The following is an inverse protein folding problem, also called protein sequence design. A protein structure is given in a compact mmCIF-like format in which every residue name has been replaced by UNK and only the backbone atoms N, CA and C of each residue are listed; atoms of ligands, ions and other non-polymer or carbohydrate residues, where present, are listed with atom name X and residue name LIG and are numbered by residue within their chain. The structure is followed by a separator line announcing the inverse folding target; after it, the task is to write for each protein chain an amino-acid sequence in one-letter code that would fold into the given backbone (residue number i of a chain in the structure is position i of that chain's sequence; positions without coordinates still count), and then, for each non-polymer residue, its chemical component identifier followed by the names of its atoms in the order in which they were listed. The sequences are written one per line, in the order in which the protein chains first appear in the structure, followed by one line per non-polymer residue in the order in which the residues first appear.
data_IF_184840366635
#
_entry.id   IF_184840366635
#
_cell.length_a   1.000
_cell.length_b   1.000
_cell.length_c   1.000
_cell.angle_alpha   90.00
_cell.angle_beta   90.00
_cell.angle_gamma   90.00
#
_symmetry.space_group_name_H-M   'P 1'
#
loop_
_entity.id
_entity.type
_entity.pdbx_description
1 polymer ?
#
# COMPACT_ATOMS: atom_id res chain seq x y z
N UNK A 1 -5.40 -0.06 8.20
CA UNK A 1 -4.52 -0.27 8.80
C UNK A 1 -4.00 -1.56 9.09
N UNK A 2 -3.18 -1.88 8.79
CA UNK A 2 -2.73 -3.36 9.74
C UNK A 2 -1.38 -3.56 10.71
N UNK A 3 -1.67 -4.45 11.76
CA UNK A 3 -0.22 -4.82 12.42
C UNK A 3 -0.03 -6.21 12.50
N UNK A 4 1.32 -6.06 13.06
CA UNK A 4 1.89 -7.31 12.71
C UNK A 4 3.05 -7.10 14.12
N UNK A 5 3.76 -8.07 14.67
CA UNK A 5 4.41 -8.28 15.87
C UNK A 5 5.58 -7.09 15.10
N UNK A 6 6.24 -5.77 15.91
CA UNK A 6 7.25 -4.93 15.62
C UNK A 6 6.30 -3.70 14.63
N UNK A 7 5.35 -4.36 13.63
CA UNK A 7 5.64 -2.73 13.07
C UNK A 7 3.58 -2.79 12.28
N UNK A 8 3.90 -1.43 12.14
CA UNK A 8 2.29 -1.67 12.04
C UNK A 8 2.64 -0.68 10.62
N UNK A 9 1.46 -1.23 9.72
CA UNK A 9 1.27 -0.32 7.79
C UNK A 9 -0.18 0.15 7.97
N UNK A 10 0.51 1.39 7.19
CA UNK A 10 -0.90 2.36 7.18
C UNK A 10 -1.12 3.06 5.93
N UNK A 11 -2.22 3.27 5.28
CA UNK A 11 -2.45 3.74 3.85
C UNK A 11 -2.85 4.95 4.22
N UNK A 12 -2.52 5.72 3.07
CA UNK A 12 -3.14 7.42 3.74
C UNK A 12 -3.78 7.63 1.82
N UNK A 13 -4.71 8.47 2.49
CA UNK A 13 -5.28 9.58 1.22
C UNK A 13 -4.20 10.18 0.03
N UNK A 14 -2.89 10.73 0.50
CA UNK A 14 -2.22 11.17 -0.72
C UNK A 14 -1.13 9.88 -1.55
N UNK A 15 -1.77 8.67 -1.04
CA UNK A 15 -1.18 7.43 -2.02
C UNK A 15 -0.14 6.59 -1.67
N UNK A 16 0.26 6.94 -0.16
CA UNK A 16 1.17 6.40 0.05
C UNK A 16 1.16 5.45 1.70
N UNK A 17 1.60 4.41 1.77
CA UNK A 17 2.09 3.57 2.35
C UNK A 17 2.81 3.56 3.28
N UNK A 18 2.37 3.81 4.59
CA UNK A 18 3.81 3.97 5.47
C UNK A 18 4.01 3.05 6.66
N UNK A 19 4.82 2.60 7.11
CA UNK A 19 5.04 1.52 8.15
C UNK A 19 5.77 2.23 9.47
N UNK A 20 5.27 2.05 10.15
CA UNK A 20 5.70 2.52 11.77
C UNK A 20 6.18 1.42 13.02
N UNK A 21 7.18 1.77 13.35
CA UNK A 21 7.86 0.61 14.39
C UNK A 21 6.82 1.01 15.31
N UNK A 22 6.58 -0.60 16.33
CA UNK A 22 5.69 -0.39 16.84
C UNK A 22 5.65 0.27 18.51
N UNK A 23 7.55 -0.08 18.26
CA UNK A 23 7.65 0.74 19.90
C UNK A 23 7.79 2.52 20.00
N UNK A 24 8.02 3.24 18.61
CA UNK A 24 8.53 4.23 19.02
C UNK A 24 7.84 5.39 17.98
N UNK A 25 6.93 4.55 17.35
CA UNK A 25 5.66 5.74 15.75
C UNK A 25 7.17 5.98 15.29
N UNK A 26 8.18 5.62 15.05
CA UNK A 26 9.10 6.07 13.43
C UNK A 26 8.59 5.70 12.13
N UNK A 27 8.81 6.23 11.54
CA UNK A 27 8.47 5.63 10.22
C UNK A 27 9.84 4.63 9.46
N UNK A 28 9.56 3.63 9.60
CA UNK A 28 10.57 2.45 9.59
C UNK A 28 10.67 2.13 7.61
N UNK A 29 9.46 2.02 7.13
CA UNK A 29 9.01 2.38 5.31
C UNK A 29 8.25 3.40 5.18
N UNK A 30 8.64 3.61 3.96
CA UNK A 30 7.23 4.57 3.06
C UNK A 30 7.55 4.35 1.92
N UNK A 31 6.19 4.56 1.29
CA UNK A 31 6.11 3.50 0.00
C UNK A 31 5.10 4.17 -1.03
N UNK A 32 5.19 4.94 -2.04
CA UNK A 32 4.93 6.02 -2.60
C UNK A 32 3.90 4.89 -3.76
N UNK A 33 2.67 4.43 -3.51
CA UNK A 33 1.80 3.97 -5.04
C UNK A 33 1.16 5.03 -5.91
N UNK A 34 1.43 6.45 -5.88
CA UNK A 34 0.80 7.41 -6.94
C UNK A 34 2.08 7.28 -8.11
N UNK A 35 2.27 6.56 -9.08
CA UNK A 35 3.19 5.72 -10.25
C UNK A 35 2.21 5.07 -10.79
N UNK A 36 2.79 4.87 -12.49
CA UNK A 36 2.65 3.47 -13.05
C UNK A 36 3.28 2.36 -12.94
N UNK A 37 2.57 1.41 -13.12
CA UNK A 37 2.75 -0.01 -12.72
C UNK A 37 2.50 -0.46 -14.04
N UNK A 38 3.21 -1.68 -14.32
CA UNK A 38 2.96 -2.51 -15.30
C UNK A 38 2.30 -3.52 -14.78
N UNK A 39 1.39 -4.14 -15.16
CA UNK A 39 0.88 -5.37 -14.62
C UNK A 39 1.20 -6.77 -15.38
N UNK A 40 0.50 -8.07 -14.85
CA UNK A 40 1.02 -9.39 -15.08
C UNK A 40 -0.25 -9.56 -16.59
N UNK A 41 -1.04 -8.55 -16.41
CA UNK A 41 -2.48 -8.75 -18.12
C UNK A 41 -1.89 -7.32 -19.21
N UNK A 42 -0.62 -6.70 -18.72
CA UNK A 42 -0.03 -6.06 -19.76
C UNK A 42 -0.89 -4.68 -19.46
N UNK A 43 -1.99 -4.81 -18.90
CA UNK A 43 -2.57 -3.47 -19.02
C UNK A 43 -2.06 -1.78 -17.97
N UNK A 44 -1.44 -0.50 -18.23
CA UNK A 44 -1.10 -0.06 -17.38
C UNK A 44 -1.92 -0.09 -16.18
N UNK A 45 -1.65 0.06 -15.38
CA UNK A 45 -2.05 0.40 -13.84
C UNK A 45 -1.51 1.78 -13.28
N UNK A 46 -2.03 2.58 -12.48
CA UNK A 46 -1.99 3.88 -12.28
C UNK A 46 -2.23 3.52 -10.14
N UNK A 47 -1.26 4.07 -9.33
CA UNK A 47 -2.08 3.47 -8.03
C UNK A 47 -2.39 5.02 -7.57
N UNK A 48 -3.00 5.06 -6.59
CA UNK A 48 -3.99 6.29 -5.58
C UNK A 48 -4.00 6.26 -3.97
N UNK A 49 -4.75 6.97 -3.92
CA UNK A 49 -5.14 7.00 -2.30
C UNK A 49 -5.39 5.58 -1.82
N UNK A 50 -5.06 5.32 -0.69
CA UNK A 50 -5.06 4.42 -0.10
C UNK A 50 -6.21 4.11 1.16
N UNK A 51 -7.30 3.88 0.60
CA UNK A 51 -8.87 4.39 2.06
C UNK A 51 -9.45 2.97 2.00
N UNK A 52 -8.90 1.99 1.34
CA UNK A 52 -9.73 1.11 1.38
C UNK A 52 -9.57 -0.10 2.48
N UNK A 53 -9.61 -1.21 2.92
CA UNK A 53 -9.30 -2.32 3.68
C UNK A 53 -7.76 -2.08 4.03
N UNK A 54 -7.28 -2.29 5.07
CA UNK A 54 -5.69 -2.60 5.59
C UNK A 54 -5.39 -3.56 4.61
N UNK A 55 -3.99 -3.70 4.61
CA UNK A 55 -2.74 -4.55 4.04
C UNK A 55 -2.63 -6.09 4.71
N UNK A 56 -2.79 -6.58 3.90
CA UNK A 56 -2.57 -8.55 4.51
C UNK A 56 -1.16 -8.54 4.01
N UNK A 57 -0.52 -9.13 5.07
CA UNK A 57 1.16 -9.45 5.40
C UNK A 57 0.98 -11.74 5.33
N UNK A 58 1.75 -11.97 4.37
CA UNK A 58 1.76 -13.32 4.31
C UNK A 58 3.24 -13.88 3.70
N UNK A 59 3.59 -14.81 3.92
CA UNK A 59 5.22 -15.14 3.27
C UNK A 59 6.00 -14.11 2.94
N UNK A 60 6.13 -13.54 4.21
CA UNK A 60 7.33 -11.95 4.00
C UNK A 60 6.49 -10.91 3.22
N UNK A 61 5.47 -11.06 2.23
CA UNK A 61 5.33 -9.85 1.39
C UNK A 61 3.83 -9.25 2.18
N UNK A 62 3.83 -7.94 1.14
CA UNK A 62 2.77 -6.96 2.08
C UNK A 62 1.97 -6.60 0.59
N UNK A 63 0.08 -6.94 0.67
CA UNK A 63 -0.56 -6.67 -0.29
C UNK A 63 -1.29 -5.61 -0.03
N UNK A 64 -1.26 -4.63 -0.47
CA UNK A 64 -2.54 -3.31 -0.25
C UNK A 64 -2.83 -3.14 -1.88
N UNK A 65 -4.38 -3.02 -1.21
CA UNK A 65 -4.94 -1.81 -2.42
C UNK A 65 -5.02 -0.40 -2.77
N UNK A 66 -4.83 -0.40 -3.71
CA UNK A 66 -4.13 1.26 -3.80
C UNK A 66 -5.39 1.89 -5.03
N UNK A 67 -5.74 2.95 -4.67
CA UNK A 67 -6.51 3.33 -5.84
C UNK A 67 -7.41 2.71 -5.96
N UNK A 68 -8.73 3.87 -6.38
CA UNK A 68 -10.17 2.76 -6.70
C UNK A 68 -10.32 3.26 -8.15
N UNK A 69 -10.95 1.83 -8.60
CA UNK A 69 -11.57 1.97 -10.16
C UNK A 69 -12.06 3.11 -10.54
N UNK A 70 -13.22 3.25 -9.66
CA UNK A 70 -14.06 4.23 -9.92
C UNK A 70 -13.45 5.92 -10.25
N UNK A 71 -12.17 6.29 -9.67
CA UNK A 71 -11.23 7.41 -10.40
C UNK A 71 -9.74 6.97 -11.52
N UNK A 72 -10.11 6.01 -11.74
CA UNK A 72 -8.97 5.64 -12.97
C UNK A 72 -7.90 5.38 -12.47
N UNK A 73 -8.05 4.77 -10.90
CA UNK A 73 -6.99 4.24 -10.68
C UNK A 73 -7.01 2.74 -10.30
N UNK A 74 -5.92 1.91 -10.68
CA UNK A 74 -5.46 0.43 -10.09
C UNK A 74 -5.07 -0.23 -8.97
N UNK A 75 -5.15 -1.41 -8.58
CA UNK A 75 -4.83 -1.59 -7.58
C UNK A 75 -3.47 -2.24 -7.60
N UNK A 76 -2.09 -1.69 -6.68
CA UNK A 76 -1.28 -2.40 -6.71
C UNK A 76 -0.72 -3.08 -5.64
N UNK A 77 0.14 -3.89 -5.85
CA UNK A 77 0.68 -5.36 -5.01
C UNK A 77 1.90 -3.82 -4.85
N UNK A 78 2.35 -4.33 -3.69
CA UNK A 78 3.79 -4.04 -2.88
C UNK A 78 4.65 -5.25 -1.88
N UNK A 79 5.59 -5.50 -2.32
CA UNK A 79 6.61 -6.56 -2.05
C UNK A 79 6.52 -6.89 -1.09
#
# INVERSE_FOLDING_TARGET
MTAIPGVIFFGSLDGKLRTYGSQAGKIVWDYDTVRSFSTVNGVPAHGGSLNGPGAVVVGGMVYTNSGYSRFGEATVMCF
#
